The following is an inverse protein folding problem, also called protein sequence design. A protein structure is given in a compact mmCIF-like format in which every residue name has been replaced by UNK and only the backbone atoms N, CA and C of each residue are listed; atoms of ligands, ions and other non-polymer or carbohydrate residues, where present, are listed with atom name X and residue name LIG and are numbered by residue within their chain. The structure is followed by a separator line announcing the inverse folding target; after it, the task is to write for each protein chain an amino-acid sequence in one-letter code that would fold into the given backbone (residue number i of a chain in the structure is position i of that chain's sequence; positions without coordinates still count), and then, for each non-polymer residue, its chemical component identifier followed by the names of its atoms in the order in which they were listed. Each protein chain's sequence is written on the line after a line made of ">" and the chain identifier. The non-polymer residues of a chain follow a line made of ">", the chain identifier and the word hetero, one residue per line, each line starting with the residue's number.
data_IF_878816529321
#
_entry.id   IF_878816529321
#
_cell.length_a   1.000
_cell.length_b   1.000
_cell.length_c   1.000
_cell.angle_alpha   90.00
_cell.angle_beta   90.00
_cell.angle_gamma   90.00
#
_symmetry.space_group_name_H-M   'P 1'
#
loop_
_entity.id
_entity.type
_entity.pdbx_description
1 polymer ?
#
# COMPACT_ATOMS: atom_id res chain seq x y z
N UNK A 1 -16.87 -4.11 -43.43
CA UNK A 1 -16.76 -4.57 -42.34
C UNK A 1 -17.35 -3.03 -41.55
N UNK A 2 -19.11 -3.55 -40.89
CA UNK A 2 -19.61 -2.73 -40.44
C UNK A 2 -19.32 -2.03 -38.88
N UNK A 3 -19.29 -1.06 -39.14
CA UNK A 3 -18.89 -0.22 -37.66
C UNK A 3 -20.52 -0.29 -37.03
N UNK A 4 -20.07 -1.27 -36.31
CA UNK A 4 -21.36 -1.33 -34.94
C UNK A 4 -21.61 0.29 -34.22
N UNK A 5 -22.42 0.76 -35.07
CA UNK A 5 -22.46 1.74 -33.84
C UNK A 5 -23.42 1.64 -32.53
N UNK A 6 -22.26 1.81 -31.56
CA UNK A 6 -22.45 1.58 -30.35
C UNK A 6 -23.63 2.84 -29.88
N UNK A 7 -24.76 2.31 -30.09
CA UNK A 7 -26.06 3.06 -29.25
C UNK A 7 -25.45 3.18 -27.76
N UNK A 8 -25.13 4.52 -27.74
CA UNK A 8 -24.77 4.73 -26.19
C UNK A 8 -25.75 5.50 -25.48
N UNK A 9 -26.81 4.45 -24.99
CA UNK A 9 -27.75 4.80 -24.15
C UNK A 9 -27.26 5.14 -22.93
N UNK A 10 -27.92 6.05 -22.52
CA UNK A 10 -27.65 6.93 -21.26
C UNK A 10 -28.46 5.59 -20.02
N UNK A 11 -27.08 5.28 -19.31
CA UNK A 11 -27.16 4.64 -18.14
C UNK A 11 -27.47 5.30 -16.96
N UNK A 12 -28.33 4.82 -15.93
CA UNK A 12 -28.77 5.40 -14.91
C UNK A 12 -27.64 4.60 -13.71
N UNK A 13 -27.81 5.23 -12.04
CA UNK A 13 -26.54 4.51 -11.25
C UNK A 13 -27.08 2.95 -11.38
N UNK A 14 -28.32 2.59 -10.75
CA UNK A 14 -28.61 0.67 -11.06
C UNK A 14 -27.34 0.12 -11.99
N UNK A 15 -27.92 0.94 -13.26
CA UNK A 15 -27.46 -0.09 -14.51
C UNK A 15 -25.75 0.19 -14.19
N UNK A 16 -24.69 1.23 -13.88
CA UNK A 16 -23.72 1.21 -14.07
C UNK A 16 -23.33 0.07 -12.45
N UNK A 17 -23.70 0.55 -10.96
CA UNK A 17 -23.72 -0.67 -10.34
C UNK A 17 -23.69 -1.91 -10.51
N UNK A 18 -24.69 -2.59 -11.50
CA UNK A 18 -24.72 -3.90 -12.21
C UNK A 18 -23.48 -4.43 -13.09
N UNK A 19 -23.18 -3.11 -13.71
CA UNK A 19 -22.63 -3.18 -14.68
C UNK A 19 -20.99 -3.71 -14.23
N UNK A 20 -20.79 -2.66 -13.10
CA UNK A 20 -19.17 -2.40 -12.42
C UNK A 20 -19.15 -3.32 -11.14
N UNK A 21 -20.21 -3.99 -10.96
CA UNK A 21 -20.31 -4.97 -9.85
C UNK A 21 -20.03 -3.99 -8.54
N UNK A 22 -20.47 -3.15 -8.11
CA UNK A 22 -20.76 -2.46 -6.74
C UNK A 22 -21.82 -1.82 -6.68
N UNK A 23 -21.88 -1.02 -5.43
CA UNK A 23 -22.84 -1.02 -4.92
C UNK A 23 -23.27 0.51 -5.46
N UNK A 24 -24.58 0.92 -5.71
CA UNK A 24 -25.24 2.48 -6.02
C UNK A 24 -24.21 3.08 -5.10
N UNK A 25 -24.26 3.52 -3.87
CA UNK A 25 -23.70 4.08 -2.76
C UNK A 25 -22.17 4.75 -3.05
N UNK A 26 -21.50 3.36 -3.59
CA UNK A 26 -20.01 3.54 -4.02
C UNK A 26 -20.16 4.36 -5.82
N UNK A 27 -21.36 4.21 -6.51
CA UNK A 27 -21.37 4.79 -7.58
C UNK A 27 -21.48 6.31 -7.55
N UNK A 28 -22.51 6.64 -6.42
CA UNK A 28 -22.90 8.11 -5.96
C UNK A 28 -21.78 8.96 -5.49
N UNK A 29 -20.84 7.96 -4.63
CA UNK A 29 -19.63 8.63 -3.91
C UNK A 29 -18.57 8.90 -4.97
N UNK A 30 -18.74 8.00 -6.18
CA UNK A 30 -17.47 8.63 -7.29
C UNK A 30 -18.04 9.13 -8.16
N UNK A 31 -19.21 9.77 -8.15
CA UNK A 31 -19.67 10.98 -9.67
C UNK A 31 -20.15 12.43 -8.65
N UNK A 32 -19.82 12.46 -7.09
CA UNK A 32 -19.86 13.03 -6.30
C UNK A 32 -18.46 13.53 -6.55
N UNK A 33 -17.45 12.97 -6.72
CA UNK A 33 -16.09 13.24 -6.15
C UNK A 33 -15.59 13.79 -7.35
N UNK A 34 -15.75 13.17 -8.93
CA UNK A 34 -15.82 13.88 -10.24
C UNK A 34 -16.31 15.02 -10.54
N UNK A 35 -17.47 15.46 -9.87
CA UNK A 35 -18.26 16.52 -10.00
C UNK A 35 -17.65 18.03 -9.43
N UNK A 36 -16.80 17.13 -8.38
CA UNK A 36 -16.11 18.23 -7.45
C UNK A 36 -14.91 18.58 -8.18
N UNK A 37 -14.07 17.52 -9.03
CA UNK A 37 -13.04 17.79 -9.33
C UNK A 37 -13.42 18.47 -11.15
N UNK A 38 -14.39 19.03 -11.21
CA UNK A 38 -14.37 19.56 -12.72
C UNK A 38 -15.22 18.74 -13.60
N UNK A 39 -15.47 17.50 -13.29
CA UNK A 39 -16.18 16.30 -14.36
C UNK A 39 -17.81 16.92 -14.58
N UNK A 40 -18.34 16.99 -15.67
CA UNK A 40 -19.60 17.38 -15.84
C UNK A 40 -20.33 15.87 -16.34
N UNK A 41 -21.51 15.90 -15.64
CA UNK A 41 -22.49 14.21 -16.03
C UNK A 41 -23.00 14.97 -16.92
N UNK A 42 -23.99 14.38 -17.54
CA UNK A 42 -25.69 14.66 -18.38
C UNK A 42 -26.93 14.52 -16.96
N UNK A 43 -27.24 15.22 -16.95
CA UNK A 43 -28.53 15.33 -15.94
C UNK A 43 -29.60 15.55 -17.11
N UNK A 44 -30.71 14.37 -16.52
CA UNK A 44 -32.30 14.19 -16.94
C UNK A 44 -32.98 15.04 -15.39
N UNK A 45 -33.18 16.14 -15.41
CA UNK A 45 -33.51 17.01 -14.06
C UNK A 45 -32.29 16.72 -12.83
N UNK A 46 -32.95 15.93 -12.05
CA UNK A 46 -31.78 15.48 -10.58
C UNK A 46 -30.98 14.38 -10.90
N UNK A 47 -31.34 13.34 -11.78
CA UNK A 47 -30.98 12.40 -11.95
C UNK A 47 -29.38 12.18 -12.88
N UNK A 48 -28.62 11.96 -12.94
CA UNK A 48 -27.48 11.85 -13.61
C UNK A 48 -27.65 10.49 -14.77
N UNK A 49 -27.35 11.01 -15.92
CA UNK A 49 -27.23 10.15 -16.82
C UNK A 49 -25.76 9.88 -16.62
N UNK A 50 -25.57 8.38 -17.46
CA UNK A 50 -24.24 8.02 -17.77
C UNK A 50 -24.00 7.30 -19.10
N UNK A 51 -23.10 7.61 -19.71
CA UNK A 51 -22.48 7.28 -20.82
C UNK A 51 -21.47 6.44 -20.76
N UNK A 52 -21.19 5.40 -21.74
CA UNK A 52 -20.16 4.70 -21.87
C UNK A 52 -18.88 5.24 -21.34
N UNK A 53 -18.36 6.23 -21.76
CA UNK A 53 -17.24 6.74 -21.55
C UNK A 53 -17.09 7.04 -19.80
N UNK A 54 -18.24 7.46 -19.27
CA UNK A 54 -18.17 7.67 -17.57
C UNK A 54 -18.07 6.48 -17.04
N UNK A 55 -18.74 5.03 -17.44
CA UNK A 55 -18.10 3.85 -17.00
C UNK A 55 -16.81 3.51 -17.14
N UNK A 56 -15.88 3.66 -17.99
CA UNK A 56 -15.00 3.89 -18.06
C UNK A 56 -14.47 4.43 -17.26
N UNK A 57 -14.74 5.98 -16.94
CA UNK A 57 -13.99 6.69 -15.83
C UNK A 57 -14.42 6.12 -14.60
N UNK A 58 -15.03 5.40 -14.18
CA UNK A 58 -15.61 4.52 -12.86
C UNK A 58 -15.12 3.63 -12.51
N UNK A 59 -14.84 2.61 -13.82
CA UNK A 59 -14.39 1.47 -13.94
C UNK A 59 -12.61 1.54 -13.25
N UNK A 60 -12.01 2.56 -14.22
CA UNK A 60 -11.02 3.06 -13.75
C UNK A 60 -10.72 3.32 -12.01
N UNK A 61 -11.42 4.52 -11.64
CA UNK A 61 -11.57 5.19 -10.55
C UNK A 61 -11.14 3.64 -9.43
N UNK A 62 -12.13 2.97 -9.66
CA UNK A 62 -12.63 1.51 -9.04
C UNK A 62 -11.23 0.48 -8.74
N UNK A 63 -10.43 0.68 -10.14
CA UNK A 63 -9.41 -0.87 -10.38
C UNK A 63 -8.12 0.54 -8.96
N UNK A 64 -7.97 2.04 -8.93
CA UNK A 64 -7.27 2.44 -8.44
C UNK A 64 -7.53 2.31 -6.74
N UNK A 65 -8.56 2.55 -6.32
CA UNK A 65 -8.90 2.32 -5.26
C UNK A 65 -8.73 0.80 -4.37
N UNK A 66 -9.42 -0.36 -5.07
CA UNK A 66 -9.24 -1.49 -4.84
C UNK A 66 -7.87 -1.94 -5.29
N UNK A 67 -6.99 -1.55 -5.35
CA UNK A 67 -5.33 -1.98 -5.83
C UNK A 67 -4.09 -1.45 -4.85
N UNK A 68 -4.31 -0.20 -4.84
CA UNK A 68 -3.46 0.55 -4.33
C UNK A 68 -3.86 1.69 -2.85
N UNK A 69 -5.30 0.85 -2.22
CA UNK A 69 -5.46 1.37 -0.84
C UNK A 69 -5.83 2.96 -0.56
N UNK A 70 -6.12 3.43 -2.01
CA UNK A 70 -5.75 4.96 -2.32
C UNK A 70 -7.46 5.61 -1.97
N UNK A 71 -7.54 6.80 -1.53
CA UNK A 71 -8.69 7.43 -1.12
C UNK A 71 -9.34 7.81 -2.56
N UNK A 72 -11.09 7.50 -2.35
CA UNK A 72 -11.58 8.32 -3.66
C UNK A 72 -10.75 9.53 -4.57
N UNK A 73 -10.88 10.07 -3.75
CA UNK A 73 -10.35 11.85 -3.86
C UNK A 73 -8.92 12.34 -5.18
N UNK A 74 -8.06 10.89 -4.36
CA UNK A 74 -7.38 11.14 -5.10
C UNK A 74 -6.96 10.16 -6.25
N UNK A 75 -7.77 9.12 -6.27
CA UNK A 75 -8.27 8.39 -7.29
C UNK A 75 -8.56 8.99 -8.71
N UNK A 76 -9.49 10.15 -8.17
CA UNK A 76 -10.65 10.97 -9.16
C UNK A 76 -8.85 12.13 -9.98
N UNK A 77 -8.36 12.56 -9.26
CA UNK A 77 -7.79 13.77 -9.39
C UNK A 77 -6.63 13.05 -10.67
N UNK A 78 -6.28 11.30 -10.58
CA UNK A 78 -5.07 10.42 -11.02
C UNK A 78 -5.83 10.90 -12.81
N UNK A 79 -7.25 10.22 -12.50
CA UNK A 79 -8.29 9.93 -13.88
C UNK A 79 -8.40 11.14 -14.49
N UNK A 80 -8.79 12.52 -13.95
CA UNK A 80 -9.10 13.45 -14.47
C UNK A 80 -7.79 14.18 -14.67
N UNK A 81 -6.81 13.81 -14.87
CA UNK A 81 -5.53 14.70 -14.73
C UNK A 81 -5.14 13.80 -16.65
N UNK A 82 -5.22 12.38 -16.55
CA UNK A 82 -5.32 11.63 -17.65
C UNK A 82 -5.99 12.04 -18.81
N UNK A 83 -7.52 12.10 -18.41
CA UNK A 83 -8.48 12.67 -19.40
C UNK A 83 -7.91 13.87 -20.22
N UNK A 84 -7.63 14.63 -19.35
CA UNK A 84 -7.49 16.30 -19.85
C UNK A 84 -6.20 16.10 -20.86
N UNK A 85 -4.82 15.37 -20.73
CA UNK A 85 -3.91 14.84 -21.64
C UNK A 85 -4.28 14.06 -22.92
N UNK A 86 -5.53 13.75 -22.94
CA UNK A 86 -5.98 13.25 -24.01
C UNK A 86 -6.96 13.67 -24.71
N UNK A 87 -8.13 14.69 -24.27
CA UNK A 87 -8.83 15.85 -24.83
C UNK A 87 -8.12 17.03 -25.47
N UNK A 88 -6.75 17.36 -24.46
CA UNK A 88 -6.71 18.41 -25.52
C UNK A 88 -5.92 18.27 -26.96
N UNK A 89 -6.09 16.68 -27.79
CA UNK A 89 -5.78 16.65 -28.88
C UNK A 89 -7.14 16.92 -30.05
N UNK A 90 -8.16 16.93 -29.59
CA UNK A 90 -9.66 16.83 -30.09
C UNK A 90 -10.42 18.07 -29.56
N UNK A 91 -9.99 18.95 -29.95
CA UNK A 91 -11.96 20.16 -29.31
C UNK A 91 -10.82 21.37 -30.56
N UNK A 92 -12.25 21.64 -31.26
CA UNK A 92 -12.77 23.09 -31.90
C UNK A 92 -12.14 23.66 -32.71
N UNK A 93 -12.24 23.93 -34.10
CA UNK A 93 -11.71 24.65 -35.37
C UNK A 93 -12.46 26.07 -35.15
N UNK A 94 -10.98 26.72 -35.52
CA UNK A 94 -10.95 28.15 -36.21
C UNK A 94 -9.29 28.06 -36.35
N UNK A 95 -8.24 27.25 -37.03
CA UNK A 95 -6.94 27.59 -37.14
C UNK A 95 -6.41 28.37 -38.24
N UNK A 96 -6.12 28.74 -38.64
CA UNK A 96 -5.56 29.30 -39.67
C UNK A 96 -4.37 28.47 -40.34
N UNK A 97 -4.37 27.42 -41.36
CA UNK A 97 -3.38 26.69 -41.82
C UNK A 97 -2.34 27.39 -41.61
N UNK A 98 -1.44 26.48 -40.27
CA UNK A 98 0.26 27.31 -40.31
C UNK A 98 1.10 26.58 -41.68
N UNK A 99 1.68 27.02 -41.53
CA UNK A 99 2.65 26.61 -43.03
C UNK A 99 3.95 25.66 -42.41
N UNK A 100 4.38 25.01 -43.83
CA UNK A 100 4.59 23.75 -43.16
C UNK A 100 5.98 23.91 -42.36
N UNK A 101 6.53 25.57 -42.13
CA UNK A 101 7.92 25.47 -41.74
C UNK A 101 7.60 25.68 -40.49
N UNK A 102 6.41 26.34 -39.79
CA UNK A 102 5.57 26.72 -38.59
C UNK A 102 5.20 25.09 -37.63
N UNK A 103 5.13 24.32 -38.69
CA UNK A 103 4.76 23.04 -38.15
C UNK A 103 5.98 22.28 -38.08
N UNK A 104 7.12 22.76 -38.54
CA UNK A 104 8.23 21.42 -38.17
C UNK A 104 9.08 22.50 -37.12
N UNK A 105 9.21 23.49 -37.56
CA UNK A 105 9.65 24.12 -36.19
C UNK A 105 9.02 23.62 -34.59
N UNK A 106 7.70 24.25 -34.55
CA UNK A 106 6.99 23.27 -33.34
C UNK A 106 7.44 22.25 -33.24
N UNK A 107 7.23 21.41 -34.24
CA UNK A 107 7.39 19.85 -34.13
C UNK A 107 8.85 19.63 -33.52
N UNK A 108 9.72 20.38 -33.77
CA UNK A 108 11.10 20.19 -32.79
C UNK A 108 11.16 20.62 -31.56
N UNK A 109 10.39 21.89 -31.28
CA UNK A 109 10.59 22.58 -29.96
C UNK A 109 10.20 21.58 -29.09
N UNK A 110 8.62 20.55 -29.46
CA UNK A 110 8.27 19.48 -28.61
C UNK A 110 9.18 18.14 -28.68
N UNK A 111 9.98 17.88 -29.38
CA UNK A 111 11.21 16.66 -29.54
C UNK A 111 11.81 17.33 -28.74
N UNK A 112 12.43 18.70 -28.35
CA UNK A 112 13.12 18.71 -27.32
C UNK A 112 12.55 18.90 -26.12
N UNK A 113 11.62 19.36 -26.01
CA UNK A 113 11.01 19.22 -24.53
C UNK A 113 11.20 17.79 -23.68
N UNK A 114 10.35 17.24 -25.00
CA UNK A 114 10.56 15.71 -24.10
C UNK A 114 11.57 14.85 -24.33
N UNK A 115 13.14 15.12 -25.31
CA UNK A 115 13.99 14.78 -24.91
C UNK A 115 14.71 15.36 -23.47
N UNK A 116 14.48 16.72 -23.11
CA UNK A 116 14.83 17.04 -21.95
C UNK A 116 13.57 16.53 -20.38
N UNK A 117 12.40 16.50 -20.36
CA UNK A 117 11.66 15.97 -19.65
C UNK A 117 12.55 13.85 -19.70
N UNK A 118 12.52 13.81 -20.31
CA UNK A 118 13.09 12.29 -19.97
C UNK A 118 14.53 12.34 -19.58
N UNK A 119 15.38 13.17 -19.66
CA UNK A 119 16.72 13.17 -18.76
C UNK A 119 16.26 13.48 -17.43
N UNK A 120 15.47 14.67 -17.48
CA UNK A 120 15.04 14.56 -15.80
C UNK A 120 14.43 13.70 -15.28
N UNK A 121 13.62 12.77 -15.82
CA UNK A 121 13.42 11.22 -15.64
C UNK A 121 13.93 10.67 -15.26
N UNK A 122 15.04 10.44 -16.14
CA UNK A 122 16.42 9.55 -16.28
C UNK A 122 17.40 9.85 -14.81
N UNK A 123 17.08 10.83 -14.62
CA UNK A 123 18.41 11.47 -13.47
C UNK A 123 17.45 11.07 -12.07
N UNK A 124 16.08 11.45 -12.04
CA UNK A 124 15.21 11.40 -11.16
C UNK A 124 15.05 9.78 -10.88
N UNK A 125 14.84 9.04 -12.07
CA UNK A 125 14.94 7.37 -11.48
C UNK A 125 16.59 6.65 -10.94
N UNK A 126 17.58 7.07 -11.72
CA UNK A 126 19.33 7.36 -11.07
C UNK A 126 18.99 7.60 -9.71
N UNK A 127 18.75 8.55 -9.42
CA UNK A 127 18.66 8.94 -7.89
C UNK A 127 17.82 8.22 -7.00
N UNK A 128 16.87 7.76 -6.88
CA UNK A 128 15.59 7.09 -6.22
C UNK A 128 16.54 5.41 -6.62
N UNK A 129 17.33 4.83 -7.36
CA UNK A 129 17.99 3.61 -7.20
C UNK A 129 18.78 3.97 -6.34
N UNK A 130 19.57 4.71 -6.29
CA UNK A 130 20.87 5.13 -5.25
C UNK A 130 20.15 5.44 -3.79
N UNK A 131 19.23 6.09 -4.02
CA UNK A 131 18.59 5.67 -2.49
C UNK A 131 17.89 4.76 -2.05
N UNK A 132 17.38 4.33 -2.57
CA UNK A 132 16.91 3.04 -2.46
C UNK A 132 18.15 1.61 -1.98
N UNK A 133 18.83 1.63 -2.79
CA UNK A 133 20.00 1.06 -2.42
C UNK A 133 20.92 1.27 -1.18
N UNK A 134 20.97 2.44 -0.75
CA UNK A 134 21.88 2.90 0.31
C UNK A 134 20.63 2.52 1.73
N UNK A 135 19.19 3.05 1.45
CA UNK A 135 18.69 2.38 1.99
C UNK A 135 18.26 1.01 2.97
N UNK A 136 18.80 0.26 1.66
CA UNK A 136 18.46 -1.46 1.78
C UNK A 136 19.66 -1.77 2.76
N UNK A 137 20.78 -1.67 2.12
CA UNK A 137 22.26 -1.16 2.94
C UNK A 137 22.25 -1.49 4.71
N UNK A 138 21.83 -0.23 4.37
CA UNK A 138 21.85 0.46 6.21
C UNK A 138 20.73 -0.12 7.30
N UNK A 139 19.54 -1.01 6.12
CA UNK A 139 18.44 -1.95 6.29
C UNK A 139 19.45 -3.18 7.10
N UNK A 140 19.80 -3.96 5.71
CA UNK A 140 20.33 -4.99 6.29
C UNK A 140 21.57 -4.93 7.52
N UNK A 141 22.49 -3.57 7.35
CA UNK A 141 23.50 -3.71 8.59
C UNK A 141 22.07 -3.66 10.00
N UNK A 142 21.59 -2.87 10.20
CA UNK A 142 20.70 -2.95 11.37
C UNK A 142 20.24 -4.24 11.50
N UNK A 143 19.33 -5.16 10.70
CA UNK A 143 18.98 -6.40 10.45
C UNK A 143 20.04 -7.40 11.13
N UNK A 144 20.83 -7.05 10.46
CA UNK A 144 22.65 -8.00 10.92
C UNK A 144 22.74 -8.23 12.89
N UNK A 145 22.77 -6.33 12.97
CA UNK A 145 23.08 -6.16 14.25
C UNK A 145 22.23 -6.44 14.71
N UNK A 146 20.64 -6.71 14.94
CA UNK A 146 19.83 -7.09 15.85
C UNK A 146 19.90 -8.60 15.82
N UNK A 147 19.98 -8.83 14.64
CA UNK A 147 20.06 -10.73 14.88
C UNK A 147 21.56 -11.21 15.89
N UNK A 148 22.49 -10.51 15.95
CA UNK A 148 23.74 -10.54 17.09
C UNK A 148 23.24 -10.79 18.00
N UNK A 149 22.34 -9.31 18.19
CA UNK A 149 21.83 -8.94 20.01
C UNK A 149 21.21 -10.13 20.27
N UNK A 150 19.96 -10.20 19.17
CA UNK A 150 18.75 -11.91 19.66
C UNK A 150 19.85 -12.68 20.52
N UNK A 151 20.88 -13.37 19.14
CA UNK A 151 21.35 -14.27 19.50
C UNK A 151 22.48 -14.57 20.91
N UNK A 152 23.08 -13.46 21.24
CA UNK A 152 23.62 -12.51 22.29
C UNK A 152 22.83 -13.19 23.83
N UNK A 153 21.43 -12.39 23.76
CA UNK A 153 20.82 -12.96 24.54
C UNK A 153 19.94 -14.17 24.64
N UNK A 154 19.77 -14.70 23.85
CA UNK A 154 18.96 -16.34 23.60
C UNK A 154 20.21 -16.84 24.85
N UNK A 155 21.48 -17.04 24.57
CA UNK A 155 22.74 -17.09 24.90
C UNK A 155 22.53 -16.88 26.53
N UNK A 156 22.52 -15.69 27.16
CA UNK A 156 22.84 -15.24 28.31
C UNK A 156 21.19 -16.58 29.03
N UNK A 157 20.55 -16.19 28.62
CA UNK A 157 19.08 -16.65 28.77
C UNK A 157 19.15 -18.59 28.94
N UNK A 158 19.95 -18.77 28.22
CA UNK A 158 20.41 -20.57 28.32
C UNK A 158 21.22 -20.32 29.65
N UNK A 159 21.77 -19.28 29.59
CA UNK A 159 22.91 -19.88 30.56
C UNK A 159 22.23 -19.37 32.19
N UNK A 160 21.18 -18.40 32.25
CA UNK A 160 20.53 -18.26 33.49
C UNK A 160 19.70 -19.67 33.72
N UNK A 161 19.28 -20.20 32.45
CA UNK A 161 18.54 -21.23 32.86
C UNK A 161 18.66 -22.55 33.43
N UNK A 162 20.34 -22.55 32.87
CA UNK A 162 20.94 -23.55 33.32
C UNK A 162 21.50 -23.44 34.60
N UNK A 163 21.88 -22.55 35.11
CA UNK A 163 22.03 -21.83 36.25
C UNK A 163 20.92 -22.22 37.06
N UNK A 164 19.73 -21.40 36.91
CA UNK A 164 18.43 -21.89 37.73
C UNK A 164 18.07 -23.07 37.61
N UNK A 165 18.49 -24.17 36.85
CA UNK A 165 17.86 -26.17 36.76
C UNK A 165 19.47 -26.38 37.60
N UNK A 166 20.48 -25.83 38.23
CA UNK A 166 21.31 -26.10 38.81
C UNK A 166 21.25 -25.96 40.67
N UNK A 167 20.10 -24.64 40.81
CA UNK A 167 20.24 -24.16 41.86
C UNK A 167 18.41 -24.73 42.23
N UNK A 168 18.13 -24.92 41.39
CA UNK A 168 17.10 -25.63 42.21
C UNK A 168 17.12 -26.91 42.87
N UNK A 169 18.32 -27.86 41.72
CA UNK A 169 18.75 -28.98 42.11
C UNK A 169 19.63 -29.34 43.57
N UNK A 170 20.32 -27.81 44.24
CA UNK A 170 20.87 -28.25 45.22
C UNK A 170 20.03 -28.03 45.97
N UNK A 171 18.92 -26.71 45.78
CA UNK A 171 17.58 -26.71 47.02
C UNK A 171 17.12 -28.00 47.30
N UNK A 172 16.44 -28.69 46.66
CA UNK A 172 16.04 -29.94 46.50
C UNK A 172 16.73 -31.06 47.22
N UNK A 173 17.78 -30.94 47.28
CA UNK A 173 19.18 -31.52 48.19
C UNK A 173 19.39 -31.67 48.99
N UNK A 174 19.22 -30.07 49.48
CA UNK A 174 19.35 -29.60 50.98
C UNK A 174 18.38 -29.95 51.51
N UNK A 175 16.87 -29.74 51.42
CA UNK A 175 15.59 -29.83 51.93
C UNK A 175 15.48 -31.39 52.02
N UNK A 176 15.74 -32.22 51.45
CA UNK A 176 15.76 -33.54 51.81
C UNK A 176 17.13 -34.24 52.72
N UNK A 177 18.40 -33.02 53.23
CA UNK A 177 18.93 -33.60 53.89
C UNK A 177 18.54 -33.04 55.21
N UNK A 178 17.22 -31.93 55.31
CA UNK A 178 17.02 -31.26 56.13
C UNK A 178 16.12 -32.29 57.13
N UNK A 179 15.45 -32.80 56.11
CA UNK A 179 14.34 -33.83 56.11
C UNK A 179 15.15 -34.88 56.68
N UNK A 180 15.80 -35.17 56.70
CA UNK A 180 16.95 -36.47 57.16
C UNK A 180 17.33 -36.11 58.74
N UNK A 181 17.66 -35.42 58.80
CA UNK A 181 18.46 -34.31 59.95
C UNK A 181 17.40 -33.95 61.06
N UNK A 182 15.74 -33.67 60.75
CA UNK A 182 15.12 -33.79 61.71
C UNK A 182 14.45 -35.02 61.63
N UNK A 183 14.17 -35.88 61.37
CA UNK A 183 13.89 -37.32 61.52
C UNK A 183 14.98 -37.79 62.56
N UNK A 184 16.37 -38.10 62.21
CA UNK A 184 16.92 -38.25 63.11
C UNK A 184 17.51 -37.85 64.36
N UNK A 185 17.01 -36.52 64.60
CA UNK A 185 16.48 -35.76 66.15
C UNK A 185 15.72 -35.97 66.79
N UNK A 186 14.29 -36.46 66.07
CA UNK A 186 12.86 -36.92 66.50
C UNK A 186 13.29 -38.56 67.07
N UNK A 187 14.00 -39.38 66.28
CA UNK A 187 14.67 -40.98 66.88
C UNK A 187 15.30 -40.63 67.83
N UNK A 188 16.23 -39.76 67.80
CA UNK A 188 17.31 -39.54 69.18
C UNK A 188 16.86 -39.29 70.20
N UNK A 189 16.07 -38.18 70.43
CA UNK A 189 15.29 -37.79 71.32
C UNK A 189 14.21 -38.95 71.77
N UNK A 190 13.21 -39.53 71.02
CA UNK A 190 12.68 -40.65 71.76
C UNK A 190 12.91 -41.90 72.36
N UNK A 191 14.33 -42.05 71.44
CA UNK A 191 15.41 -43.05 72.33
C UNK A 191 16.11 -42.27 73.68
N UNK A 192 16.02 -40.91 74.37
CA UNK A 192 16.62 -40.46 75.37
C UNK A 192 15.55 -40.96 76.30
N UNK A 193 14.57 -40.72 75.88
CA UNK A 193 13.45 -40.12 76.90
C UNK A 193 12.48 -41.44 77.30
N UNK A 194 12.44 -42.66 76.57
CA UNK A 194 11.58 -43.66 76.57
C UNK A 194 12.39 -45.54 76.54
N UNK A 195 13.68 -44.98 76.84
CA UNK A 195 14.69 -46.21 76.80
C UNK A 195 15.27 -46.31 77.74
#
# INVERSE_FOLDING_TARGET
>A
MAEQEIIDLPLGTKEIADTLKISESVVRKYALALEKAGYEFEKSGTARLFKHHDVETFRMINKLTENSKLNVEHAVAVVMTRNTQTTSSVAGANAVVPTDQEITNQHNSALLAVGNQLKMQQDLINSLVEAITIQRDESDKRHTELIGKIEKQEQVNKDLNDKLSMAVDLIQKLDGKVDKIEENEKRGFFKRLFG
#
